data_IF_624501155254
#
_entry.id   IF_624501155254
#
_cell.length_a   1.000
_cell.length_b   1.000
_cell.length_c   1.000
_cell.angle_alpha   90.00
_cell.angle_beta   90.00
_cell.angle_gamma   90.00
#
_symmetry.space_group_name_H-M   'P 1'
#
loop_
_entity.id
_entity.type
_entity.pdbx_description
1 polymer ?
#
# COMPACT_ATOMS: atom_id res chain seq x y z
N UNK A 1 -14.15 12.14 -9.43
CA UNK A 1 -13.98 10.79 -8.34
C UNK A 1 -12.27 10.56 -8.11
N UNK A 2 -11.67 11.05 -9.18
CA UNK A 2 -9.83 11.40 -8.39
C UNK A 2 -9.80 11.77 -6.96
N UNK A 3 -10.21 13.17 -6.59
CA UNK A 3 -10.31 13.43 -5.47
C UNK A 3 -10.66 12.41 -4.12
N UNK A 4 -11.67 11.52 -5.14
CA UNK A 4 -11.70 11.06 -3.46
C UNK A 4 -10.89 9.20 -3.56
N UNK A 5 -10.05 8.34 -4.71
CA UNK A 5 -9.40 7.86 -5.03
C UNK A 5 -7.88 8.37 -3.99
N UNK A 6 -7.94 9.78 -4.77
CA UNK A 6 -6.32 10.41 -3.65
C UNK A 6 -6.61 10.68 -2.25
N UNK A 7 -7.90 10.93 -1.70
CA UNK A 7 -8.21 11.29 -0.83
C UNK A 7 -7.88 9.64 0.10
N UNK A 8 -8.28 8.79 -0.63
CA UNK A 8 -7.88 7.44 -0.69
C UNK A 8 -6.69 6.78 0.26
N UNK A 9 -5.55 7.24 -1.44
CA UNK A 9 -4.37 6.84 -1.07
C UNK A 9 -3.69 7.51 0.08
N UNK A 10 -4.33 9.00 0.17
CA UNK A 10 -3.27 9.57 1.11
C UNK A 10 -3.90 8.72 2.29
N UNK A 11 -4.97 8.25 3.02
CA UNK A 11 -5.29 7.62 4.15
C UNK A 11 -4.12 6.37 3.82
N UNK A 12 -4.12 5.78 2.93
CA UNK A 12 -3.18 4.44 2.87
C UNK A 12 -1.49 4.50 3.43
N UNK A 13 -1.31 6.19 2.54
CA UNK A 13 -0.08 6.25 3.47
C UNK A 13 0.16 6.71 4.65
N UNK A 14 -0.48 7.48 5.28
CA UNK A 14 -0.90 7.64 6.37
C UNK A 14 -0.84 6.43 7.19
N UNK A 15 -1.32 5.52 7.10
CA UNK A 15 -1.90 4.09 7.72
C UNK A 15 -0.67 3.51 7.89
N UNK A 16 -0.13 3.28 6.74
CA UNK A 16 1.22 2.66 6.77
C UNK A 16 2.35 2.99 7.24
N UNK A 17 2.29 4.46 6.91
CA UNK A 17 3.24 5.41 7.80
C UNK A 17 3.32 5.15 9.59
N UNK A 18 1.78 5.04 9.86
CA UNK A 18 2.30 4.49 11.17
C UNK A 18 2.39 2.90 11.80
N UNK A 19 2.34 2.22 10.99
CA UNK A 19 2.61 1.12 11.28
C UNK A 19 4.35 0.70 11.19
N UNK A 20 4.79 1.83 10.15
CA UNK A 20 5.97 1.56 9.96
C UNK A 20 6.68 2.21 10.76
N UNK A 21 6.22 3.41 11.86
CA UNK A 21 7.35 3.99 12.76
C UNK A 21 6.53 2.89 14.33
N UNK A 22 5.19 2.83 14.48
CA UNK A 22 5.28 1.87 15.65
C UNK A 22 6.29 0.65 15.44
N UNK A 23 6.30 -0.03 14.18
CA UNK A 23 7.53 -0.91 14.20
C UNK A 23 8.89 -0.15 14.70
N UNK A 24 9.28 0.58 14.28
CA UNK A 24 10.72 1.34 14.54
C UNK A 24 10.61 1.83 16.13
N UNK A 25 10.00 1.50 17.36
CA UNK A 25 9.79 1.75 18.07
C UNK A 25 9.93 -0.21 19.21
N UNK A 26 9.96 -0.70 18.21
CA UNK A 26 10.43 -2.48 18.76
C UNK A 26 11.88 -2.64 18.83
N UNK A 27 12.41 -2.93 19.24
CA UNK A 27 14.45 -3.36 19.15
C UNK A 27 14.50 -4.57 18.34
N UNK A 28 13.27 -5.24 18.35
CA UNK A 28 13.13 -6.29 17.70
C UNK A 28 11.83 -6.47 16.97
N UNK A 29 11.49 -5.70 15.65
CA UNK A 29 9.96 -6.47 15.64
C UNK A 29 9.99 -7.58 14.75
N UNK A 30 8.62 -8.39 15.29
CA UNK A 30 8.73 -9.73 14.39
C UNK A 30 8.48 -10.22 12.66
N UNK A 31 9.21 -10.43 12.72
CA UNK A 31 9.14 -11.14 11.29
C UNK A 31 8.48 -11.26 10.30
N UNK A 32 7.26 -11.18 10.43
CA UNK A 32 5.56 -11.72 10.39
C UNK A 32 5.23 -10.06 9.81
N UNK A 33 5.45 -9.48 10.88
CA UNK A 33 5.24 -7.66 10.67
C UNK A 33 6.25 -7.22 9.43
N UNK A 34 7.52 -7.74 9.67
CA UNK A 34 8.24 -7.18 8.54
C UNK A 34 8.06 -7.16 7.08
N UNK A 35 7.46 -8.70 6.82
CA UNK A 35 7.50 -9.60 6.20
C UNK A 35 5.77 -8.95 5.14
N UNK A 36 5.30 -8.76 6.09
CA UNK A 36 3.57 -7.96 5.62
C UNK A 36 3.43 -6.93 5.02
N UNK A 37 4.52 -6.26 5.85
CA UNK A 37 4.47 -4.57 5.60
C UNK A 37 5.47 -4.29 4.09
N UNK A 38 6.40 -5.17 3.72
CA UNK A 38 7.12 -5.02 2.82
C UNK A 38 5.86 -5.88 1.42
N UNK A 39 5.57 -7.00 2.00
CA UNK A 39 4.70 -7.20 1.21
C UNK A 39 3.10 -5.85 0.76
N UNK A 40 2.81 -5.33 1.53
CA UNK A 40 1.93 -4.31 0.96
C UNK A 40 2.25 -3.29 0.49
N UNK A 41 3.78 -2.96 0.34
CA UNK A 41 4.63 -1.94 -0.14
C UNK A 41 4.96 -2.34 -1.52
N UNK A 42 4.91 -3.78 -1.79
CA UNK A 42 5.33 -4.29 -3.35
C UNK A 42 4.44 -4.66 -3.98
N UNK A 43 3.12 -4.89 -3.19
CA UNK A 43 1.61 -4.89 -3.97
C UNK A 43 1.17 -3.41 -4.60
N UNK A 44 1.66 -2.80 -3.66
CA UNK A 44 1.37 -0.91 -4.40
C UNK A 44 2.03 -0.83 -5.28
N UNK A 45 3.35 -0.76 -5.46
CA UNK A 45 4.47 -0.94 -6.69
C UNK A 45 3.98 -1.71 -7.96
N UNK A 46 3.96 -3.14 -7.77
CA UNK A 46 3.62 -3.73 -8.91
C UNK A 46 2.18 -3.66 -9.51
N UNK A 47 1.26 -2.86 -8.19
CA UNK A 47 -0.09 -2.19 -9.23
C UNK A 47 0.23 -1.22 -9.90
N UNK A 48 1.08 -0.13 -9.62
CA UNK A 48 0.70 1.06 -10.37
C UNK A 48 2.09 0.69 -11.73
N UNK A 49 3.04 -0.13 -11.54
CA UNK A 49 4.11 -0.14 -12.43
C UNK A 49 3.28 -0.94 -13.61
N UNK A 50 2.26 -2.09 -13.31
CA UNK A 50 0.73 -2.45 -14.21
C UNK A 50 0.18 -1.13 -15.29
N UNK A 51 -0.65 -0.24 -13.75
CA UNK A 51 -0.94 0.49 -14.91
C UNK A 51 -0.17 1.87 -15.89
N UNK A 52 1.16 1.81 -15.55
CA UNK A 52 2.06 2.35 -16.13
C UNK A 52 3.43 1.56 -17.19
N UNK A 53 2.75 0.30 -17.05
CA UNK A 53 3.20 -0.52 -17.93
C UNK A 53 4.69 -0.83 -17.75
N UNK A 54 5.52 -0.40 -17.05
CA UNK A 54 6.75 -0.54 -16.21
C UNK A 54 6.76 -2.08 -16.36
N UNK A 55 8.41 -2.16 -15.91
CA UNK A 55 8.62 -3.96 -15.76
C UNK A 55 8.22 -4.03 -13.95
N UNK A 56 7.59 -5.17 -13.97
CA UNK A 56 6.94 -6.01 -12.88
C UNK A 56 8.41 -6.37 -12.21
N UNK A 57 8.31 -7.06 -11.02
CA UNK A 57 9.04 -8.10 -10.38
C UNK A 57 8.22 -9.30 -10.03
N UNK A 58 7.11 -9.36 -9.68
CA UNK A 58 6.44 -10.07 -9.30
C UNK A 58 6.51 -11.27 -8.08
N UNK A 59 7.69 -10.67 -7.25
CA UNK A 59 8.35 -11.00 -5.73
C UNK A 59 7.86 -10.84 -4.97
N UNK A 60 5.91 -11.30 -4.55
CA UNK A 60 5.02 -10.44 -3.59
C UNK A 60 5.13 -10.46 -2.18
N UNK A 61 6.45 -11.75 -1.76
CA UNK A 61 6.65 -12.11 -0.52
C UNK A 61 8.32 -12.26 -0.07
N UNK A 62 8.76 -10.41 0.20
CA UNK A 62 9.97 -10.55 0.28
C UNK A 62 9.85 -9.94 2.12
N UNK A 63 10.96 -10.70 2.53
CA UNK A 63 10.98 -10.28 4.37
C UNK A 63 12.42 -9.03 3.58
N UNK A 64 11.86 -7.92 3.63
CA UNK A 64 12.69 -6.69 3.80
C UNK A 64 12.95 -6.05 5.12
N UNK A 65 14.15 -5.45 5.87
CA UNK A 65 14.13 -4.84 6.98
C UNK A 65 13.20 -3.58 6.95
N UNK A 66 13.38 -2.84 8.32
CA UNK A 66 12.55 -1.54 8.32
C UNK A 66 13.62 -0.51 7.13
N UNK A 67 14.65 -0.40 7.24
CA UNK A 67 15.25 0.77 5.95
C UNK A 67 14.96 0.25 4.72
N UNK A 68 14.80 -0.60 4.31
CA UNK A 68 14.40 -1.56 3.15
C UNK A 68 12.90 -0.73 2.88
N UNK A 69 11.99 -1.69 3.87
CA UNK A 69 10.33 -0.84 4.39
C UNK A 69 10.11 1.03 3.35
N UNK A 70 10.97 1.58 4.69
CA UNK A 70 10.94 2.82 4.33
C UNK A 70 11.58 3.51 3.10
N UNK A 71 12.58 2.86 2.67
CA UNK A 71 12.66 3.67 1.24
C UNK A 71 12.06 3.03 0.41
N UNK A 72 11.32 2.25 -0.06
CA UNK A 72 10.29 1.68 -1.28
C UNK A 72 8.70 2.62 -0.84
N UNK A 73 8.27 2.94 0.65
CA UNK A 73 7.62 3.79 0.91
C UNK A 73 7.43 4.90 0.36
N UNK A 74 8.95 5.44 0.89
CA UNK A 74 8.88 6.68 0.09
C UNK A 74 9.00 6.77 -1.05
N UNK A 75 9.69 5.57 -1.89
CA UNK A 75 9.27 5.77 -3.37
C UNK A 75 7.98 5.48 -3.45
N UNK A 76 7.50 4.49 -3.35
CA UNK A 76 6.29 4.72 -3.71
C UNK A 76 4.83 5.96 -3.66
N UNK A 77 5.29 6.31 -2.14
CA UNK A 77 4.55 7.85 -2.12
C UNK A 77 5.15 8.55 -2.84
N UNK A 78 6.29 9.14 -3.83
CA UNK A 78 6.95 9.85 -4.85
C UNK A 78 6.16 9.51 -6.12
N UNK A 79 6.07 8.41 -6.32
CA UNK A 79 6.02 7.85 -8.04
C UNK A 79 3.76 7.58 -7.92
N UNK A 80 3.16 7.87 -6.98
CA UNK A 80 1.35 7.23 -6.71
C UNK A 80 0.95 8.89 -6.51
N UNK A 81 2.23 10.06 -5.96
CA UNK A 81 1.79 11.02 -5.99
C UNK A 81 1.59 11.61 -7.62
N UNK A 82 2.62 11.36 -7.98
CA UNK A 82 2.57 12.01 -9.61
C UNK A 82 2.22 11.52 -10.14
N UNK A 83 1.32 9.92 -10.30
CA UNK A 83 0.84 9.58 -11.08
C UNK A 83 -0.97 10.33 -10.86
N UNK A 84 -1.40 10.72 -9.51
CA UNK A 84 -2.59 11.54 -9.23
C UNK A 84 -2.45 12.56 -9.79
N UNK A 85 -1.27 13.49 -10.07
CA UNK A 85 -1.08 14.56 -10.58
C UNK A 85 -1.14 14.38 -12.11
N UNK A 86 -0.97 13.31 -12.94
CA UNK A 86 -1.19 12.82 -14.17
C UNK A 86 -2.43 12.47 -15.32
N UNK A 87 -3.11 11.72 -13.69
CA UNK A 87 -4.47 11.60 -14.58
C UNK A 87 -5.57 12.32 -14.16
N UNK A 88 -6.57 11.96 -15.26
CA UNK A 88 -8.22 12.68 -15.37
C UNK A 88 -9.04 11.52 -14.65
N UNK A 89 -10.45 12.29 -14.54
CA UNK A 89 -11.25 11.12 -13.78
C UNK A 89 -11.46 10.48 -14.90
N UNK A 90 -11.67 10.71 -15.92
CA UNK A 90 -12.32 9.90 -16.57
C UNK A 90 -11.74 8.66 -16.48
N UNK A 91 -10.12 8.74 -16.91
CA UNK A 91 -9.31 7.60 -16.76
C UNK A 91 -9.40 6.35 -16.05
N UNK A 92 -10.00 7.12 -14.46
CA UNK A 92 -9.91 6.08 -13.44
C UNK A 92 -11.24 4.70 -14.27
N UNK A 93 -11.79 5.03 -14.77
CA UNK A 93 -12.98 4.06 -15.28
C UNK A 93 -12.44 3.75 -16.70
N UNK A 94 -11.50 3.96 -17.13
CA UNK A 94 -10.96 3.03 -18.23
C UNK A 94 -10.29 1.93 -18.06
N UNK A 95 -10.96 1.05 -19.11
CA UNK A 95 -9.94 -0.45 -18.47
C UNK A 95 -8.56 -0.24 -19.41
N UNK A 96 -7.72 -1.24 -18.61
CA UNK A 96 -6.10 -0.74 -18.91
C UNK A 96 -6.12 -2.47 -19.17
N UNK A 97 -5.05 -3.38 -20.33
CA UNK A 97 -4.66 -4.74 -19.95
C UNK A 97 -3.55 -4.37 -19.15
N UNK A 98 -3.91 -5.61 -19.45
CA UNK A 98 -2.31 -6.29 -17.43
C UNK A 98 -2.40 -7.65 -18.04
N UNK A 99 -0.92 -7.90 -17.40
CA UNK A 99 -0.99 -9.44 -17.41
C UNK A 99 -0.34 -9.52 -15.59
N UNK A 100 -1.24 -10.58 -15.01
CA UNK A 100 -1.31 -10.99 -13.56
C UNK A 100 0.50 -11.08 -13.74
N UNK A 101 0.89 -11.98 -12.33
CA UNK A 101 2.50 -12.87 -12.10
C UNK A 101 2.61 -13.71 -12.69
N UNK A 102 0.79 -14.43 -12.68
CA UNK A 102 1.45 -15.92 -13.71
C UNK A 102 1.21 -15.75 -15.56
N UNK A 103 1.41 -14.75 -15.80
CA UNK A 103 1.15 -14.15 -16.67
C UNK A 103 -0.27 -14.10 -17.31
N UNK A 104 -0.76 -14.42 -16.85
CA UNK A 104 -2.38 -14.12 -17.66
C UNK A 104 -3.39 -13.04 -17.22
N UNK A 105 -3.63 -12.68 -18.78
CA UNK A 105 -4.02 -11.18 -19.13
C UNK A 105 -5.52 -10.90 -18.52
N UNK A 106 -5.40 -9.66 -18.29
CA UNK A 106 -6.87 -9.15 -17.86
C UNK A 106 -6.96 -7.59 -17.95
N UNK A 107 -8.14 -7.22 -17.95
CA UNK A 107 -8.89 -5.99 -17.82
C UNK A 107 -9.54 -5.61 -16.93
N UNK A 108 -9.36 -4.42 -16.26
CA UNK A 108 -9.72 -3.71 -15.06
C UNK A 108 -9.57 -2.60 -15.24
N UNK A 109 -10.70 -1.36 -15.02
CA UNK A 109 -10.56 -0.14 -14.59
C UNK A 109 -9.75 0.00 -13.34
N UNK A 110 -9.30 1.11 -13.63
CA UNK A 110 -7.91 1.50 -12.10
C UNK A 110 -8.90 2.00 -10.68
N UNK A 111 -10.35 1.74 -10.95
CA UNK A 111 -10.72 2.23 -9.59
C UNK A 111 -11.33 0.77 -8.91
N UNK A 112 -10.84 -0.12 -9.44
CA UNK A 112 -11.06 -1.56 -9.00
C UNK A 112 -9.79 -2.10 -8.62
N UNK A 113 -8.94 -1.82 -9.56
CA UNK A 113 -7.44 -1.91 -8.76
C UNK A 113 -7.49 -1.13 -7.52
N UNK A 114 -7.30 0.16 -7.37
CA UNK A 114 -7.46 1.24 -6.22
C UNK A 114 -8.22 0.79 -4.96
N UNK A 115 -9.72 0.38 -5.17
CA UNK A 115 -10.68 -0.35 -4.13
C UNK A 115 -9.68 -1.68 -3.59
N UNK A 116 -9.13 -2.65 -4.16
CA UNK A 116 -8.66 -3.47 -4.12
C UNK A 116 -7.27 -3.48 -3.20
N UNK A 117 -6.31 -2.47 -3.83
CA UNK A 117 -5.31 -2.07 -2.60
C UNK A 117 -5.68 -1.77 -1.45
N UNK A 118 -7.15 -0.80 -1.49
CA UNK A 118 -7.44 -0.63 0.21
C UNK A 118 -8.12 -1.51 1.19
N UNK A 119 -8.56 -2.37 0.53
CA UNK A 119 -9.41 -3.86 1.31
C UNK A 119 -7.91 -4.44 1.79
N UNK A 120 -7.19 -5.05 0.71
CA UNK A 120 -5.77 -5.82 1.02
C UNK A 120 -5.06 -5.00 1.56
N UNK A 121 -4.68 -3.99 1.89
CA UNK A 121 -3.87 -3.22 2.62
C UNK A 121 -4.39 -3.54 4.49
N UNK A 122 -5.98 -3.43 4.50
CA UNK A 122 -6.27 -3.44 5.85
C UNK A 122 -6.80 -4.39 6.35
N UNK A 123 -6.53 -5.46 5.64
CA UNK A 123 -6.72 -6.64 5.70
C UNK A 123 -5.15 -7.36 6.19
N UNK A 124 -4.52 -6.73 6.30
CA UNK A 124 -3.12 -7.35 6.28
C UNK A 124 -2.41 -6.25 7.51
N UNK A 125 -2.91 -4.92 7.40
CA UNK A 125 -2.64 -4.21 8.39
C UNK A 125 -3.25 -4.57 10.07
N UNK A 126 -4.30 -5.21 10.11
CA UNK A 126 -5.08 -5.78 10.86
C UNK A 126 -4.00 -6.92 11.28
N UNK A 127 -4.03 -7.81 10.42
CA UNK A 127 -2.38 -8.90 11.14
C UNK A 127 -1.09 -8.87 11.41
N UNK A 128 -0.62 -7.62 10.75
CA UNK A 128 0.40 -6.77 11.73
C UNK A 128 0.41 -6.45 12.90
N UNK A 129 -0.98 -5.37 13.43
CA UNK A 129 -1.92 -5.25 14.48
C UNK A 129 -1.85 -6.39 15.47
N UNK A 130 -2.27 -7.88 15.10
CA UNK A 130 -2.22 -8.59 15.94
C UNK A 130 -1.21 -9.32 16.43
N UNK A 131 0.15 -9.11 15.52
CA UNK A 131 1.37 -9.74 15.56
C UNK A 131 2.42 -8.75 16.25
N UNK A 132 2.24 -7.80 16.95
CA UNK A 132 2.85 -6.71 17.73
C UNK A 132 1.94 -6.19 18.86
N UNK A 133 0.80 -7.60 19.22
CA UNK A 133 -0.30 -6.81 20.24
C UNK A 133 0.91 -7.30 21.94
N UNK A 134 0.76 -6.75 23.00
CA UNK A 134 1.63 -7.34 23.91
C UNK A 134 3.16 -7.10 23.83
N UNK A 135 3.33 -6.93 22.84
CA UNK A 135 5.05 -6.13 22.30
C UNK A 135 4.91 -4.28 22.79
N UNK A 136 3.80 -3.79 22.31
CA UNK A 136 3.90 -2.11 21.96
C UNK A 136 2.49 -1.85 22.76
N UNK A 137 2.33 -0.66 23.08
CA UNK A 137 0.91 0.10 23.30
C UNK A 137 1.26 1.59 23.38
N UNK A 138 0.44 2.44 23.10
CA UNK A 138 -0.88 2.29 22.50
C UNK A 138 -0.40 1.21 21.26
N UNK A 139 -1.31 0.19 20.88
CA UNK A 139 -1.43 0.20 19.55
C UNK A 139 -1.67 1.40 18.44
N UNK A 140 -1.36 0.72 17.20
CA UNK A 140 -1.39 1.98 16.46
C UNK A 140 -3.23 1.76 15.72
N UNK A 141 -3.75 3.06 15.63
CA UNK A 141 -5.19 2.96 14.85
C UNK A 141 -4.75 3.36 13.84
N UNK A 142 -5.55 2.59 12.80
CA UNK A 142 -5.35 2.71 11.48
C UNK A 142 -6.68 2.97 10.47
N UNK A 143 -7.70 3.45 11.78
CA UNK A 143 -9.31 3.47 11.42
C UNK A 143 -9.19 4.72 10.02
N UNK A 144 -9.86 4.84 9.26
CA UNK A 144 -10.01 5.87 7.96
C UNK A 144 -10.84 7.02 8.80
N UNK A 145 -11.73 6.96 9.55
CA UNK A 145 -12.35 7.96 10.36
C UNK A 145 -11.48 8.80 11.15
N UNK A 146 -10.10 7.77 12.02
CA UNK A 146 -9.19 9.15 12.68
C UNK A 146 -8.35 9.62 11.67
N UNK A 147 -8.38 8.98 10.39
CA UNK A 147 -7.65 9.97 9.69
C UNK A 147 -8.24 11.39 8.89
N UNK A 148 -9.65 10.89 8.65
CA UNK A 148 -10.60 11.54 8.10
C UNK A 148 -10.77 12.84 8.85
N UNK A 149 -10.82 12.80 10.45
CA UNK A 149 -10.86 13.84 11.15
C UNK A 149 -9.26 14.86 11.24
N UNK A 150 -8.15 14.39 11.39
CA UNK A 150 -7.42 15.18 11.21
C UNK A 150 -6.40 15.04 10.16
N UNK A 151 -6.75 15.08 9.10
CA UNK A 151 -6.04 15.23 7.44
C UNK A 151 -4.62 15.70 7.70
#
# INVERSE_FOLDING_TARGET
MKAYFQRLYEYENWANGRIIETLKKLDTPPDRSLLLLAHLLIAQREWLHRILKKSTTDKFWLLYDLEQSEELFKKNNEEWSHFFLTIQDDDLTVPFHYKNSKGEQFDSPMVDILTHLLGHSNYHRGQIIDSIKGLIEPLPNTDFIVFSRNP
#
